data_IF_394662441169
#
_entry.id   IF_394662441169
#
_cell.length_a   1.000
_cell.length_b   1.000
_cell.length_c   1.000
_cell.angle_alpha   90.00
_cell.angle_beta   90.00
_cell.angle_gamma   90.00
#
_symmetry.space_group_name_H-M   'P 1'
#
loop_
_entity.id
_entity.type
_entity.pdbx_description
1 polymer ?
#
# COMPACT_ATOMS: atom_id res chain seq x y z
N UNK A 1 -2.50 38.66 40.47
CA UNK A 1 -3.00 39.42 38.90
C UNK A 1 -3.44 38.24 38.45
N UNK A 2 -4.48 38.84 37.94
CA UNK A 2 -5.32 37.71 37.23
C UNK A 2 -4.63 36.96 36.22
N UNK A 3 -4.91 35.37 35.92
CA UNK A 3 -4.45 34.74 34.82
C UNK A 3 -5.04 35.12 33.63
N UNK A 4 -3.82 35.35 32.42
CA UNK A 4 -3.77 35.70 31.33
C UNK A 4 -4.81 35.08 30.61
N UNK A 5 -5.81 35.22 29.88
CA UNK A 5 -6.79 34.35 29.08
C UNK A 5 -6.75 34.42 27.67
N UNK A 6 -7.11 33.72 26.72
CA UNK A 6 -7.57 33.82 25.86
C UNK A 6 -8.86 33.02 25.09
N UNK A 7 -9.22 33.59 23.71
CA UNK A 7 -10.47 33.66 23.49
C UNK A 7 -10.54 32.65 22.37
N UNK A 8 -11.45 31.26 22.40
CA UNK A 8 -11.59 30.42 20.93
C UNK A 8 -11.97 31.27 19.80
N UNK A 9 -11.30 30.89 18.59
CA UNK A 9 -11.42 31.34 17.47
C UNK A 9 -12.98 30.49 16.69
N UNK A 10 -13.16 29.22 17.55
CA UNK A 10 -14.41 28.23 17.06
C UNK A 10 -15.69 28.72 18.01
N UNK A 11 -15.40 28.79 19.65
CA UNK A 11 -16.40 28.86 20.26
C UNK A 11 -16.44 30.51 21.09
N UNK A 12 -16.00 31.41 20.84
CA UNK A 12 -15.28 32.24 21.57
C UNK A 12 -15.51 32.48 23.06
N UNK A 13 -15.62 31.22 23.83
CA UNK A 13 -15.58 31.03 24.84
C UNK A 13 -13.51 31.65 25.25
N UNK A 14 -13.50 31.63 26.76
CA UNK A 14 -11.97 32.43 26.99
C UNK A 14 -11.36 31.50 28.10
N UNK A 15 -10.08 30.68 28.02
CA UNK A 15 -9.26 29.38 28.06
C UNK A 15 -8.17 30.54 28.64
N UNK A 16 -7.55 29.09 29.63
CA UNK A 16 -5.99 29.49 30.11
C UNK A 16 -5.06 29.47 29.66
N UNK A 17 -4.04 29.58 29.10
CA UNK A 17 -2.52 29.10 28.14
C UNK A 17 -2.21 28.04 28.01
N UNK A 18 -3.12 27.10 28.67
CA UNK A 18 -2.20 25.73 29.01
C UNK A 18 -3.40 25.11 27.82
N UNK A 19 -4.90 25.05 27.95
CA UNK A 19 -5.39 24.87 27.40
C UNK A 19 -6.26 24.88 26.18
N UNK A 20 -5.27 26.04 25.48
CA UNK A 20 -5.23 27.11 24.08
C UNK A 20 -4.30 25.81 23.07
N UNK A 21 -4.87 25.78 21.92
CA UNK A 21 -3.69 25.59 21.06
C UNK A 21 -3.48 27.00 20.10
N UNK A 22 -2.59 27.50 19.95
CA UNK A 22 -1.86 28.92 19.16
C UNK A 22 -1.76 28.64 17.24
N UNK A 23 -2.80 28.95 16.76
CA UNK A 23 -2.16 28.58 14.91
C UNK A 23 -1.18 29.57 15.01
N UNK A 24 -0.64 29.40 13.92
CA UNK A 24 0.33 30.24 12.76
C UNK A 24 -0.07 31.81 12.78
N UNK A 25 -1.69 32.29 12.40
CA UNK A 25 -2.55 33.41 12.25
C UNK A 25 -2.63 34.25 13.68
N UNK A 26 -2.13 33.58 14.77
CA UNK A 26 -2.38 33.65 16.15
C UNK A 26 -3.45 33.67 16.82
N UNK A 27 -4.72 33.04 16.42
CA UNK A 27 -5.90 32.84 16.83
C UNK A 27 -5.67 31.36 17.96
N UNK A 28 -6.51 31.56 18.47
CA UNK A 28 -6.20 30.03 19.85
C UNK A 28 -7.55 29.30 19.71
N UNK A 29 -7.23 28.47 19.76
CA UNK A 29 -8.95 26.88 20.02
C UNK A 29 -8.46 26.43 20.90
N UNK A 30 -9.73 26.03 21.69
CA UNK A 30 -10.13 25.30 23.31
C UNK A 30 -9.74 23.65 22.49
N UNK A 31 -9.39 23.29 23.35
CA UNK A 31 -8.96 21.36 23.58
C UNK A 31 -10.43 20.77 23.06
N UNK A 32 -11.38 21.53 23.38
CA UNK A 32 -12.53 20.54 22.85
C UNK A 32 -13.26 20.72 21.23
N UNK A 33 -12.63 22.35 20.83
CA UNK A 33 -12.23 22.68 19.30
C UNK A 33 -11.78 22.15 18.53
N UNK A 34 -11.00 21.68 19.31
CA UNK A 34 -9.26 20.92 18.67
C UNK A 34 -9.76 19.97 18.43
N UNK A 35 -10.52 18.87 19.02
CA UNK A 35 -10.87 17.35 19.01
C UNK A 35 -12.28 17.37 18.13
N UNK A 36 -13.10 18.37 18.43
CA UNK A 36 -13.94 17.88 17.16
C UNK A 36 -13.72 18.47 15.54
N UNK A 37 -12.66 19.18 15.55
CA UNK A 37 -11.69 19.32 14.10
C UNK A 37 -11.21 18.25 14.02
N UNK A 38 -10.50 17.50 14.39
CA UNK A 38 -9.45 16.44 14.30
C UNK A 38 -10.82 15.09 14.03
N UNK A 39 -11.78 15.20 14.68
CA UNK A 39 -12.98 14.39 14.30
C UNK A 39 -13.75 14.46 13.14
N UNK A 40 -13.36 15.54 12.32
CA UNK A 40 -14.15 15.76 11.53
C UNK A 40 -13.08 15.85 9.98
N UNK A 41 -12.11 16.11 10.15
CA UNK A 41 -10.58 15.86 9.18
C UNK A 41 -10.42 14.26 9.83
N UNK A 42 -10.43 13.43 10.37
CA UNK A 42 -10.61 12.12 9.84
C UNK A 42 -11.51 11.43 9.36
N UNK A 43 -12.95 12.04 9.15
CA UNK A 43 -13.68 11.37 8.38
C UNK A 43 -13.84 11.78 6.81
N UNK A 44 -12.91 12.80 6.89
CA UNK A 44 -13.70 14.09 5.22
C UNK A 44 -11.98 14.42 5.01
N UNK A 45 -11.52 13.84 3.64
CA UNK A 45 -10.01 14.34 3.53
C UNK A 45 -10.09 15.31 3.38
N UNK A 46 -11.27 15.91 2.37
CA UNK A 46 -10.95 17.51 2.11
C UNK A 46 -10.95 18.61 3.21
N UNK A 47 -10.83 18.01 4.50
CA UNK A 47 -10.96 19.07 5.54
C UNK A 47 -9.19 19.17 5.79
N UNK A 48 -8.51 18.39 5.58
CA UNK A 48 -6.93 17.95 5.08
C UNK A 48 -5.96 19.04 4.63
N UNK A 49 -5.16 20.06 5.03
CA UNK A 49 -4.82 19.75 6.35
C UNK A 49 -5.43 20.39 7.43
N UNK A 50 -6.13 20.82 8.38
CA UNK A 50 -6.26 21.80 9.73
C UNK A 50 -6.15 22.95 8.92
N UNK A 51 -6.55 23.92 8.87
CA UNK A 51 -6.44 25.52 8.85
C UNK A 51 -6.90 26.27 9.63
N UNK A 52 -6.05 27.26 10.14
CA UNK A 52 -6.68 28.96 10.18
C UNK A 52 -6.01 29.78 9.69
N UNK A 53 -7.18 30.76 9.00
CA UNK A 53 -6.69 31.82 8.16
C UNK A 53 -6.04 31.40 6.79
N UNK A 54 -6.36 30.43 5.98
CA UNK A 54 -5.79 29.47 5.31
C UNK A 54 -4.29 29.02 5.32
N UNK A 55 -4.06 29.49 6.36
CA UNK A 55 -2.41 28.77 6.84
C UNK A 55 -2.50 27.55 7.71
N UNK A 56 -1.91 26.08 7.43
CA UNK A 56 -2.48 24.87 7.73
C UNK A 56 -1.68 24.58 9.57
N UNK A 57 -2.17 24.37 10.65
CA UNK A 57 -1.55 24.29 11.78
C UNK A 57 -0.94 22.75 11.44
N UNK A 58 0.15 22.63 12.39
CA UNK A 58 1.20 21.93 12.38
C UNK A 58 0.42 20.47 13.26
N UNK A 59 0.30 19.03 12.30
CA UNK A 59 -0.27 17.94 12.86
C UNK A 59 0.61 17.52 14.36
N UNK A 60 2.14 18.00 14.71
CA UNK A 60 2.47 17.86 15.58
C UNK A 60 1.94 18.47 16.79
N UNK A 61 1.38 19.83 17.02
CA UNK A 61 1.07 21.24 17.49
C UNK A 61 -0.64 20.33 17.63
N UNK A 62 -1.06 20.10 16.62
CA UNK A 62 -2.70 19.64 17.12
C UNK A 62 -2.75 17.66 17.96
N UNK A 63 -1.77 17.16 17.52
CA UNK A 63 -1.60 15.85 18.22
C UNK A 63 -1.27 15.61 20.07
N UNK A 64 -0.80 17.25 20.23
CA UNK A 64 -0.07 17.36 21.53
C UNK A 64 -1.12 17.85 22.32
N UNK A 65 -1.78 18.28 21.61
CA UNK A 65 -3.32 19.50 22.31
C UNK A 65 -4.49 18.85 22.54
N UNK A 66 -4.88 17.13 21.97
CA UNK A 66 -6.14 16.08 22.18
C UNK A 66 -5.44 15.49 23.42
N UNK A 67 -6.22 15.04 24.21
CA UNK A 67 -6.18 14.49 25.51
C UNK A 67 -6.52 12.89 25.29
N UNK A 68 -7.08 12.80 24.13
CA UNK A 68 -7.39 11.59 23.77
C UNK A 68 -6.24 11.09 23.16
N UNK A 69 -5.66 9.43 23.60
CA UNK A 69 -4.49 8.97 23.16
C UNK A 69 -5.32 8.01 21.45
N UNK A 70 -6.01 7.31 21.73
CA UNK A 70 -7.08 6.78 20.38
C UNK A 70 -6.47 7.90 19.13
N UNK A 71 -7.82 8.81 19.86
CA UNK A 71 -7.48 10.06 18.71
C UNK A 71 -6.08 10.52 18.22
N UNK A 72 -5.39 10.58 18.83
CA UNK A 72 -3.85 11.01 18.57
C UNK A 72 -3.53 10.19 17.53
N UNK A 73 -3.55 8.37 17.93
CA UNK A 73 -3.11 7.72 17.19
C UNK A 73 -4.26 7.43 15.85
N UNK A 74 -5.12 7.79 16.05
CA UNK A 74 -5.94 7.56 14.17
C UNK A 74 -5.70 9.31 13.67
N UNK A 75 -5.45 9.76 14.67
CA UNK A 75 -4.80 11.26 13.67
C UNK A 75 -3.84 11.24 13.22
N UNK A 76 -2.46 10.42 13.85
CA UNK A 76 -1.65 10.20 13.36
C UNK A 76 -1.48 9.40 12.18
N UNK A 77 -2.12 7.97 12.24
CA UNK A 77 -1.96 7.41 10.39
C UNK A 77 -3.08 7.86 9.69
N UNK A 78 -4.02 8.92 9.87
CA UNK A 78 -4.65 10.21 8.78
C UNK A 78 -3.69 10.96 7.62
N UNK A 79 -2.92 11.60 8.76
CA UNK A 79 -1.88 12.32 8.66
C UNK A 79 -1.18 11.86 7.54
N UNK A 80 -0.14 10.44 7.99
CA UNK A 80 0.47 9.65 7.08
C UNK A 80 -0.60 9.47 5.79
N UNK A 81 -1.63 8.95 6.24
CA UNK A 81 -2.92 8.38 4.73
C UNK A 81 -2.66 9.33 3.68
N UNK A 82 -3.38 11.52 4.39
CA UNK A 82 -3.92 11.98 3.69
C UNK A 82 -2.40 12.84 2.61
N UNK A 83 -1.15 11.86 3.26
CA UNK A 83 0.15 12.76 3.03
C UNK A 83 0.43 11.92 1.58
N UNK A 84 -0.11 10.91 1.65
CA UNK A 84 0.05 9.58 0.46
C UNK A 84 -0.43 10.15 -0.46
N UNK A 85 0.28 10.21 -1.55
CA UNK A 85 -0.63 10.17 -2.69
C UNK A 85 -1.71 8.95 -3.27
N UNK A 86 -3.03 9.38 -3.47
CA UNK A 86 -4.00 8.24 -3.23
C UNK A 86 -4.01 7.12 -4.10
N UNK A 87 -2.81 7.32 -5.24
CA UNK A 87 -2.33 6.39 -6.40
C UNK A 87 -1.14 5.46 -5.85
N UNK A 88 -0.98 5.70 -4.69
CA UNK A 88 -0.18 5.03 -3.57
C UNK A 88 -0.73 4.33 -2.55
N UNK A 89 -1.52 4.50 -2.12
CA UNK A 89 -2.23 4.10 -1.23
C UNK A 89 -2.87 3.01 -0.99
N UNK A 90 -2.36 1.73 0.06
CA UNK A 90 -2.69 0.70 -0.25
C UNK A 90 -3.74 0.12 1.16
N UNK A 91 -4.98 -0.13 1.02
CA UNK A 91 -6.32 -0.27 2.04
C UNK A 91 -6.19 -2.50 2.50
N UNK A 92 -6.89 -2.45 3.65
CA UNK A 92 -6.98 -3.85 3.55
C UNK A 92 -8.56 -3.97 2.58
N UNK A 93 -8.17 -5.41 1.58
CA UNK A 93 -9.14 -5.73 0.62
C UNK A 93 -10.46 -5.77 1.32
N UNK A 94 -10.77 -6.25 2.51
CA UNK A 94 -11.77 -6.52 3.57
C UNK A 94 -12.63 -5.35 3.69
N UNK A 95 -13.92 -5.29 2.82
CA UNK A 95 -14.14 -4.31 2.99
C UNK A 95 -15.17 -3.84 4.11
N UNK A 96 -15.19 -4.56 5.28
CA UNK A 96 -15.58 -4.13 6.58
C UNK A 96 -14.44 -3.60 7.50
N UNK A 97 -13.36 -3.75 7.04
CA UNK A 97 -11.96 -3.33 7.62
C UNK A 97 -11.61 -1.94 7.17
N UNK A 98 -11.18 -1.50 5.74
CA UNK A 98 -10.74 -1.49 4.97
C UNK A 98 -9.47 -0.14 5.31
N UNK A 99 -9.10 -0.60 6.53
CA UNK A 99 -7.59 0.02 7.26
C UNK A 99 -6.56 0.44 6.05
N UNK A 100 -5.98 2.13 6.17
CA UNK A 100 -5.13 2.40 5.49
C UNK A 100 -3.63 1.36 6.42
N UNK A 101 -3.32 0.47 5.48
CA UNK A 101 -2.10 -0.58 5.32
C UNK A 101 -0.97 0.04 5.45
N UNK A 102 -0.41 1.49 4.56
CA UNK A 102 0.75 2.66 4.34
C UNK A 102 1.05 2.48 2.75
N UNK A 103 1.91 2.89 2.09
CA UNK A 103 2.35 3.19 0.62
C UNK A 103 3.40 1.87 0.32
N UNK A 104 3.18 1.63 -0.74
CA UNK A 104 4.13 0.57 -1.40
C UNK A 104 5.51 1.05 -1.28
N UNK A 105 6.53 0.21 -0.84
CA UNK A 105 7.70 0.70 -1.10
C UNK A 105 7.97 0.30 -3.02
N UNK A 106 9.25 1.35 -3.33
CA UNK A 106 9.38 0.88 -4.67
C UNK A 106 10.14 -0.41 -4.85
N UNK A 107 10.23 -1.35 -4.06
CA UNK A 107 10.68 -2.20 -4.04
C UNK A 107 10.16 -3.81 -3.21
N UNK A 108 9.09 -4.26 -4.19
CA UNK A 108 9.30 -6.08 -4.20
C UNK A 108 8.75 -6.67 -3.10
N UNK A 109 8.06 -6.05 -2.22
CA UNK A 109 7.15 -6.79 -1.11
C UNK A 109 6.15 -7.06 -1.57
N UNK A 110 5.52 -7.96 -2.25
CA UNK A 110 4.49 -8.52 -3.01
C UNK A 110 3.34 -8.55 -2.04
N UNK A 111 3.00 -8.59 -0.63
CA UNK A 111 2.22 -8.67 -0.17
C UNK A 111 2.73 -8.19 1.82
N UNK A 112 1.56 -7.17 1.69
CA UNK A 112 1.46 -6.31 3.06
C UNK A 112 -0.07 -7.44 4.34
N UNK A 113 0.06 -7.69 5.49
CA UNK A 113 -0.19 -7.53 6.59
C UNK A 113 -1.31 -6.32 7.27
N UNK A 114 -2.55 -6.31 7.07
CA UNK A 114 -3.64 -5.78 8.07
C UNK A 114 -3.10 -5.86 9.27
N UNK A 115 -2.74 -5.08 10.24
CA UNK A 115 -2.85 -4.70 11.34
C UNK A 115 -3.89 -4.90 12.28
N UNK A 116 -5.18 -4.44 11.82
CA UNK A 116 -6.40 -4.63 12.51
C UNK A 116 -7.61 -5.70 12.30
N UNK A 117 -6.77 -6.64 11.05
CA UNK A 117 -7.60 -8.05 10.92
C UNK A 117 -7.14 -9.22 10.27
N UNK A 118 -5.56 -8.59 10.25
CA UNK A 118 -4.74 -9.67 9.63
C UNK A 118 -4.64 -10.61 8.58
N UNK A 119 -5.88 -9.82 7.62
CA UNK A 119 -6.26 -10.02 6.04
C UNK A 119 -5.07 -9.79 5.22
N UNK A 120 -4.51 -10.38 4.51
CA UNK A 120 -3.12 -9.91 3.79
C UNK A 120 -3.97 -9.40 1.84
N UNK A 121 -3.21 -8.14 1.56
CA UNK A 121 -3.47 -7.36 0.91
C UNK A 121 -1.89 -8.04 -0.45
N UNK A 122 -2.27 -7.67 -1.87
CA UNK A 122 -1.05 -7.85 -2.59
C UNK A 122 -0.60 -6.42 -2.66
N UNK A 123 0.47 -6.37 -2.32
CA UNK A 123 1.49 -4.59 -2.67
C UNK A 123 1.22 -4.40 -4.24
N UNK A 124 0.70 -4.86 -5.15
CA UNK A 124 0.89 -4.53 -6.68
C UNK A 124 -0.70 -4.65 -7.69
N UNK A 125 -1.29 -5.38 -7.15
CA UNK A 125 -2.44 -5.05 -7.22
C UNK A 125 -3.09 -4.53 -6.47
N UNK A 126 -3.35 -4.34 -5.09
CA UNK A 126 -4.02 -3.83 -4.18
C UNK A 126 -5.04 -3.94 -3.51
N UNK A 127 -5.40 -5.72 -4.16
CA UNK A 127 -6.38 -6.78 -3.88
C UNK A 127 -6.08 -7.87 -2.84
N UNK A 128 -7.01 -8.74 -2.23
CA UNK A 128 -6.47 -9.80 -1.86
C UNK A 128 -5.24 -10.19 -2.22
N UNK A 129 -4.64 -10.86 -1.18
CA UNK A 129 -2.72 -11.83 -1.31
C UNK A 129 -3.64 -13.09 -2.06
N UNK A 130 -2.41 -13.48 -2.61
CA UNK A 130 -2.21 -14.83 -4.23
C UNK A 130 -1.55 -15.17 -3.68
N UNK A 131 -0.99 -15.56 -2.50
CA UNK A 131 -0.06 -16.38 -2.31
C UNK A 131 0.81 -17.18 -3.20
N UNK A 132 1.54 -17.73 -3.55
CA UNK A 132 1.99 -19.07 -4.55
C UNK A 132 1.74 -18.74 -6.21
N UNK A 133 1.15 -17.57 -6.55
CA UNK A 133 0.36 -17.41 -8.12
C UNK A 133 1.26 -15.77 -8.32
N UNK A 134 1.24 -15.46 -9.22
CA UNK A 134 1.97 -14.32 -10.03
C UNK A 134 0.39 -13.22 -10.14
N UNK A 135 1.05 -12.10 -9.58
CA UNK A 135 0.01 -11.15 -9.36
C UNK A 135 -0.69 -10.49 -10.58
N UNK A 136 -1.90 -10.49 -11.34
CA UNK A 136 -2.63 -10.39 -12.75
C UNK A 136 -2.30 -9.43 -13.30
N UNK A 137 -1.99 -8.34 -12.28
CA UNK A 137 -1.58 -6.63 -12.48
C UNK A 137 -0.34 -6.29 -12.70
N UNK A 138 0.69 -7.22 -12.16
CA UNK A 138 2.05 -6.73 -12.13
C UNK A 138 2.28 -6.51 -13.65
N UNK A 139 2.61 -5.24 -14.23
CA UNK A 139 3.39 -4.63 -15.44
C UNK A 139 4.31 -5.72 -15.91
N UNK A 140 5.27 -5.78 -14.67
CA UNK A 140 6.62 -6.65 -15.13
C UNK A 140 6.71 -7.79 -15.69
N UNK A 141 6.18 -8.49 -14.75
CA UNK A 141 5.82 -9.94 -15.33
C UNK A 141 4.77 -9.91 -16.46
N UNK A 142 3.74 -8.79 -16.63
CA UNK A 142 3.11 -9.16 -18.43
C UNK A 142 3.84 -8.52 -19.15
N UNK A 143 5.30 -7.46 -19.30
CA UNK A 143 5.39 -6.97 -20.23
C UNK A 143 6.65 -8.52 -20.66
N UNK A 144 6.90 -9.10 -19.99
CA UNK A 144 7.87 -9.94 -19.85
C UNK A 144 7.14 -11.38 -20.81
N UNK A 145 6.46 -11.05 -20.63
CA UNK A 145 4.79 -12.22 -21.25
C UNK A 145 4.97 -12.09 -22.28
N UNK A 146 4.87 -10.67 -22.69
CA UNK A 146 4.41 -10.32 -23.79
C UNK A 146 5.32 -10.65 -24.69
N UNK A 147 6.39 -10.07 -24.40
CA UNK A 147 7.71 -10.29 -24.73
C UNK A 147 8.12 -11.90 -25.66
N UNK A 148 7.63 -12.76 -24.24
CA UNK A 148 7.72 -13.86 -24.49
C UNK A 148 7.06 -14.74 -25.56
N UNK A 149 5.98 -13.69 -25.38
CA UNK A 149 5.12 -14.97 -26.43
C UNK A 149 5.66 -14.10 -28.16
N UNK A 150 5.76 -12.67 -28.29
CA UNK A 150 6.94 -12.00 -29.53
C UNK A 150 8.06 -13.32 -29.58
N UNK A 151 8.69 -13.38 -28.86
CA UNK A 151 9.55 -14.01 -29.12
C UNK A 151 9.73 -15.80 -29.38
N UNK A 152 8.56 -16.30 -29.31
CA UNK A 152 8.36 -17.69 -28.95
C UNK A 152 8.85 -18.48 -28.16
N UNK A 153 9.19 -17.98 -27.05
CA UNK A 153 9.96 -18.51 -25.25
C UNK A 153 8.63 -18.81 -24.65
N UNK A 154 8.99 -19.99 -24.26
CA UNK A 154 8.81 -21.03 -23.26
C UNK A 154 8.40 -20.52 -22.16
N UNK A 155 7.19 -21.44 -21.23
CA UNK A 155 7.31 -21.27 -20.11
C UNK A 155 7.11 -22.21 -19.00
N UNK A 156 7.42 -22.25 -18.12
CA UNK A 156 7.60 -23.52 -17.58
C UNK A 156 6.08 -24.31 -16.56
N UNK A 157 6.19 -25.34 -17.01
CA UNK A 157 4.73 -25.86 -16.96
C UNK A 157 4.14 -26.29 -15.47
N UNK A 158 5.15 -25.62 -14.48
CA UNK A 158 5.42 -25.80 -12.88
C UNK A 158 5.29 -24.55 -12.84
N UNK A 159 6.38 -23.12 -12.64
CA UNK A 159 6.26 -22.53 -11.51
C UNK A 159 6.23 -21.30 -12.53
N UNK A 160 5.46 -21.33 -13.84
CA UNK A 160 5.25 -20.58 -14.63
C UNK A 160 6.36 -19.92 -15.35
N UNK A 161 7.60 -19.29 -14.63
CA UNK A 161 9.02 -19.36 -15.34
C UNK A 161 8.65 -19.23 -16.89
N UNK A 162 9.23 -17.81 -17.30
CA UNK A 162 9.84 -17.83 -18.68
C UNK A 162 11.14 -18.04 -19.15
N UNK A 163 11.33 -18.80 -20.00
CA UNK A 163 12.54 -19.40 -20.40
C UNK A 163 12.72 -19.30 -21.72
N UNK A 164 13.71 -18.65 -21.98
CA UNK A 164 14.66 -18.40 -23.53
C UNK A 164 15.21 -19.68 -23.54
N UNK A 165 15.28 -20.08 -24.95
CA UNK A 165 15.94 -21.21 -25.24
C UNK A 165 16.96 -20.13 -26.13
N UNK A 166 18.53 -20.24 -25.88
CA UNK A 166 19.53 -19.81 -27.07
C UNK A 166 20.15 -21.33 -28.06
N UNK A 167 20.03 -22.49 -27.95
CA UNK A 167 20.22 -23.43 -28.17
C UNK A 167 20.03 -24.65 -28.40
N UNK A 168 20.05 -25.68 -28.90
CA UNK A 168 20.16 -27.57 -28.37
C UNK A 168 18.89 -27.75 -28.18
N UNK A 169 18.61 -29.45 -27.80
CA UNK A 169 17.41 -30.08 -27.63
C UNK A 169 16.11 -29.01 -26.71
N UNK A 170 14.78 -29.99 -27.15
CA UNK A 170 13.61 -29.37 -26.73
C UNK A 170 13.36 -29.56 -24.91
N UNK A 171 14.56 -30.61 -24.62
CA UNK A 171 14.02 -31.10 -23.19
C UNK A 171 14.97 -29.81 -22.37
N UNK A 172 14.27 -29.51 -21.70
CA UNK A 172 14.40 -28.49 -20.51
C UNK A 172 14.63 -28.96 -19.10
N UNK A 173 15.25 -28.37 -17.99
CA UNK A 173 15.21 -28.69 -17.17
C UNK A 173 15.01 -27.09 -16.20
N UNK A 174 14.07 -26.65 -15.75
CA UNK A 174 13.66 -25.54 -15.09
C UNK A 174 14.52 -25.63 -13.89
N UNK A 175 14.67 -24.20 -13.44
CA UNK A 175 15.53 -23.93 -12.13
C UNK A 175 14.51 -24.63 -10.40
N UNK A 176 13.21 -24.36 -11.23
CA UNK A 176 12.26 -25.62 -9.84
C UNK A 176 12.52 -26.83 -10.08
N UNK A 177 13.54 -27.42 -10.99
CA UNK A 177 13.64 -29.11 -11.01
C UNK A 177 12.72 -29.61 -12.07
N UNK A 178 11.60 -28.97 -12.54
CA UNK A 178 10.75 -29.61 -13.43
C UNK A 178 11.53 -30.28 -15.05
N UNK A 179 11.25 -30.91 -15.51
CA UNK A 179 11.75 -31.36 -16.76
C UNK A 179 10.21 -31.64 -17.47
N UNK A 180 10.86 -30.58 -18.87
CA UNK A 180 9.46 -30.15 -19.18
C UNK A 180 10.08 -30.11 -20.80
N UNK A 181 9.35 -30.55 -21.71
CA UNK A 181 9.58 -29.88 -23.59
C UNK A 181 9.28 -28.60 -23.62
N UNK A 182 10.57 -27.80 -24.51
CA UNK A 182 10.52 -26.32 -24.64
C UNK A 182 9.66 -26.20 -25.88
N UNK A 183 9.80 -27.14 -26.89
CA UNK A 183 9.04 -27.07 -27.82
C UNK A 183 6.85 -27.30 -27.61
N UNK A 184 6.65 -27.77 -26.66
CA UNK A 184 5.07 -28.05 -26.01
C UNK A 184 4.72 -27.72 -25.15
N UNK A 185 5.51 -26.99 -24.14
CA UNK A 185 5.87 -26.65 -22.64
C UNK A 185 5.24 -27.48 -21.87
N UNK A 186 4.66 -28.96 -21.79
CA UNK A 186 4.36 -29.74 -21.41
C UNK A 186 5.38 -30.59 -20.25
N UNK A 187 5.12 -31.38 -19.49
CA UNK A 187 5.65 -32.36 -18.96
C UNK A 187 6.55 -33.44 -19.66
N UNK A 188 7.84 -33.48 -19.30
CA UNK A 188 8.66 -34.70 -20.49
C UNK A 188 7.91 -36.21 -19.86
N UNK A 189 7.10 -36.36 -18.88
CA UNK A 189 6.07 -37.78 -18.89
C UNK A 189 4.88 -37.50 -19.39
N UNK A 190 4.57 -36.20 -19.78
CA UNK A 190 3.14 -35.88 -20.96
C UNK A 190 3.90 -35.53 -21.99
N UNK A 191 4.43 -35.35 -22.63
CA UNK A 191 4.85 -35.03 -23.95
C UNK A 191 4.94 -36.37 -24.93
N UNK A 192 3.81 -36.35 -25.87
CA UNK A 192 3.77 -37.32 -27.09
C UNK A 192 4.59 -37.14 -27.85
N UNK A 193 5.52 -36.24 -28.11
CA UNK A 193 6.64 -36.71 -29.00
C UNK A 193 6.47 -36.77 -30.34
N UNK A 194 7.23 -35.63 -30.75
CA UNK A 194 8.13 -35.38 -32.09
C UNK A 194 9.53 -34.96 -31.79
N UNK A 195 9.79 -34.69 -30.55
CA UNK A 195 11.43 -34.47 -30.13
C UNK A 195 11.92 -35.87 -29.66
N UNK A 196 13.18 -35.73 -30.83
CA UNK A 196 13.62 -36.98 -31.17
C UNK A 196 14.87 -37.15 -29.83
N UNK A 197 14.70 -38.27 -28.60
CA UNK A 197 15.82 -38.09 -28.14
C UNK A 197 17.24 -38.63 -29.36
N UNK A 198 17.80 -37.47 -29.76
CA UNK A 198 18.98 -37.57 -30.44
C UNK A 198 19.96 -36.90 -29.77
N UNK A 199 21.05 -36.48 -29.69
CA UNK A 199 22.14 -38.48 -29.01
C UNK A 199 22.72 -37.92 -28.18
N UNK A 200 22.66 -39.43 -27.86
CA UNK A 200 24.48 -39.96 -27.08
C UNK A 200 25.58 -39.16 -27.56
N UNK A 201 26.25 -38.33 -26.87
CA UNK A 201 27.24 -38.08 -27.30
C UNK A 201 27.91 -37.89 -25.58
#
# INVERSE_FOLDING_TARGET
>A
MGAKRFECACCTDSFRPEEVLRAPCQHYYCRTCVTSLVKACTKDESLFPIKCCKKPITATSIRSHLENDDLRDVFALKVIEYNTPATRRVYCPKTRCSAFMGSLPISSTREMTCQKCHSQACGICRGPAHVGKDCPNDKGCLEVREMAKRQGWQTCPQCKAVIQKVYGCNSMVCTCKVNFCYGCGLRMAVCRGSCSRSGVY
#
